data_IF_790091708078
#
_entry.id   IF_790091708078
#
_cell.length_a   1.000
_cell.length_b   1.000
_cell.length_c   1.000
_cell.angle_alpha   90.00
_cell.angle_beta   90.00
_cell.angle_gamma   90.00
#
_symmetry.space_group_name_H-M   'P 1'
#
loop_
_entity.id
_entity.type
_entity.pdbx_description
1 polymer ?
#
# COMPACT_ATOMS: atom_id res chain seq x y z
N UNK A 1 -5.92 5.79 7.63
CA UNK A 1 -7.19 5.19 6.98
C UNK A 1 -7.90 4.32 8.32
N UNK A 2 -9.02 4.29 8.39
CA UNK A 2 -9.28 3.43 9.98
C UNK A 2 -10.48 2.66 9.72
N UNK A 3 -11.42 2.69 8.22
CA UNK A 3 -12.45 2.21 7.92
C UNK A 3 -12.28 2.58 6.24
N UNK A 4 -13.57 1.91 5.85
CA UNK A 4 -14.06 1.51 4.68
C UNK A 4 -15.10 2.88 4.08
N UNK A 5 -15.23 2.51 2.73
CA UNK A 5 -16.43 3.09 2.52
C UNK A 5 -17.83 2.59 2.98
N UNK A 6 -19.02 3.01 2.71
CA UNK A 6 -20.47 2.10 3.07
C UNK A 6 -20.21 0.90 2.12
N UNK A 7 -20.89 -0.22 2.43
CA UNK A 7 -20.23 -1.15 2.14
C UNK A 7 -19.27 -1.95 1.48
N UNK A 8 -18.28 -1.33 1.76
CA UNK A 8 -16.78 -2.11 2.05
C UNK A 8 -16.75 -2.63 2.83
N UNK A 9 -15.94 -4.04 1.97
CA UNK A 9 -15.05 -4.72 2.94
C UNK A 9 -13.68 -5.03 2.89
N UNK A 10 -12.99 -5.20 3.35
CA UNK A 10 -12.17 -5.44 4.23
C UNK A 10 -11.35 -6.79 3.27
N UNK A 11 -10.67 -6.86 2.63
CA UNK A 11 -10.21 -8.01 1.64
C UNK A 11 -8.69 -8.88 2.57
N UNK A 12 -7.64 -7.62 2.95
CA UNK A 12 -6.67 -7.66 2.98
C UNK A 12 -6.10 -6.99 4.33
N UNK A 13 -5.02 -7.31 5.35
CA UNK A 13 -4.53 -6.08 6.61
C UNK A 13 -3.56 -6.98 7.17
N UNK A 14 -2.60 -5.77 7.33
CA UNK A 14 -1.55 -6.20 8.44
C UNK A 14 -1.48 -5.17 9.38
N UNK A 15 -0.96 -5.62 10.89
CA UNK A 15 -0.67 -5.05 11.87
C UNK A 15 0.00 -3.33 11.24
N UNK A 16 0.65 -3.13 10.78
CA UNK A 16 0.72 -1.53 10.15
C UNK A 16 -0.39 -1.13 9.17
N UNK A 17 -0.90 -1.44 8.36
CA UNK A 17 -2.15 -0.92 7.73
C UNK A 17 -2.81 -1.75 8.18
N UNK A 18 -4.48 -1.30 9.00
CA UNK A 18 -4.95 -2.11 9.32
C UNK A 18 -6.57 -2.19 7.47
N UNK A 19 -6.34 -1.90 6.72
CA UNK A 19 -6.92 -1.73 5.91
C UNK A 19 -6.20 -1.56 4.37
N UNK A 20 -5.10 -2.48 4.03
CA UNK A 20 -4.37 -3.19 2.61
C UNK A 20 -5.39 -3.14 2.13
N UNK A 21 -6.35 -3.74 1.30
CA UNK A 21 -7.18 -4.51 0.83
C UNK A 21 -8.74 -3.76 0.78
N UNK A 22 -9.24 -3.30 -0.05
CA UNK A 22 -10.82 -3.56 0.21
C UNK A 22 -11.76 -3.28 -1.01
N UNK A 23 -13.11 -4.12 -0.76
CA UNK A 23 -13.68 -4.11 -2.22
C UNK A 23 -15.19 -4.00 -2.02
N UNK A 24 -16.33 -2.70 -2.94
CA UNK A 24 -17.37 -2.77 -2.92
C UNK A 24 -18.03 -3.12 -3.97
N UNK A 25 -18.98 -4.39 -3.25
CA UNK A 25 -19.78 -4.77 -3.95
C UNK A 25 -18.65 -6.51 -4.96
N UNK A 26 -18.75 -6.64 -6.02
CA UNK A 26 -17.89 -7.15 -6.72
C UNK A 26 -16.50 -6.74 -7.12
N UNK A 27 -16.37 -5.42 -6.70
CA UNK A 27 -15.06 -4.25 -7.34
C UNK A 27 -13.85 -4.05 -6.22
N UNK A 28 -13.18 -4.78 -6.61
CA UNK A 28 -11.79 -4.37 -6.38
C UNK A 28 -11.12 -2.98 -6.52
N UNK A 29 -11.78 -1.88 -5.40
CA UNK A 29 -11.77 -0.30 -5.26
C UNK A 29 -10.42 -0.38 -4.98
N UNK A 30 -9.75 -0.50 -3.91
CA UNK A 30 -8.64 0.15 -3.07
C UNK A 30 -7.23 -0.95 -2.89
N UNK A 31 -6.01 -0.73 -2.97
CA UNK A 31 -4.92 -1.32 -2.21
C UNK A 31 -4.22 -0.45 -2.08
N UNK A 32 -3.96 -0.56 -0.78
CA UNK A 32 -2.48 0.25 0.29
C UNK A 32 -1.18 -0.84 0.22
N UNK A 33 -0.01 -0.46 -0.81
CA UNK A 33 1.06 -0.70 -1.14
C UNK A 33 0.97 -1.05 -2.35
N UNK A 34 2.12 -1.35 -3.18
CA UNK A 34 2.63 -1.93 -4.45
C UNK A 34 2.87 -3.41 -4.51
N UNK A 35 2.16 -3.97 -4.89
CA UNK A 35 2.15 -5.23 -4.74
C UNK A 35 2.79 -5.61 -6.45
N UNK A 36 3.07 -4.59 -6.93
CA UNK A 36 3.87 -4.27 -8.34
C UNK A 36 5.15 -4.21 -8.18
N UNK A 37 5.83 -3.83 -7.00
CA UNK A 37 7.06 -3.19 -7.04
C UNK A 37 8.06 -4.60 -6.81
N UNK A 38 8.95 -4.77 -7.36
CA UNK A 38 10.37 -5.63 -7.02
C UNK A 38 10.93 -5.21 -5.59
N UNK A 39 12.35 -5.92 -5.35
CA UNK A 39 13.25 -5.84 -4.50
C UNK A 39 14.10 -4.70 -5.23
N UNK A 40 14.08 -4.99 -6.91
CA UNK A 40 14.92 -3.98 -7.35
C UNK A 40 14.56 -2.17 -7.08
N UNK A 41 13.13 -2.19 -7.65
CA UNK A 41 12.60 -1.28 -7.71
C UNK A 41 12.64 -0.46 -6.31
N UNK A 42 11.78 -0.93 -5.21
CA UNK A 42 12.49 -0.99 -3.47
C UNK A 42 13.80 -0.22 -3.62
N UNK A 43 15.08 -0.42 -3.88
CA UNK A 43 16.30 -0.56 -3.57
C UNK A 43 16.55 0.43 -4.45
N UNK A 44 16.53 1.05 -6.11
CA UNK A 44 16.59 2.27 -6.47
C UNK A 44 15.66 3.18 -5.63
N UNK A 45 14.37 3.39 -5.45
CA UNK A 45 13.88 3.83 -4.58
C UNK A 45 14.69 4.53 -3.34
N UNK A 46 15.19 3.75 -2.69
CA UNK A 46 15.70 3.78 -1.44
C UNK A 46 17.04 4.67 -1.72
N UNK A 47 18.14 4.11 -2.50
CA UNK A 47 19.76 4.36 -2.85
C UNK A 47 19.11 5.96 -3.91
N UNK A 48 17.92 6.39 -4.32
CA UNK A 48 17.70 7.61 -5.07
C UNK A 48 17.61 8.97 -3.58
N UNK A 49 17.11 8.28 -2.62
CA UNK A 49 16.22 8.67 -1.68
C UNK A 49 17.66 9.17 -0.42
N UNK A 50 18.61 8.58 -0.71
CA UNK A 50 19.67 8.28 0.17
C UNK A 50 20.37 9.48 -0.43
N UNK A 51 20.82 9.28 -1.69
CA UNK A 51 21.59 10.10 -2.53
C UNK A 51 21.33 11.67 -2.34
N UNK A 52 19.78 11.75 -2.60
CA UNK A 52 19.30 13.16 -2.13
C UNK A 52 19.07 13.58 -0.94
N UNK A 53 19.49 12.74 0.50
CA UNK A 53 19.80 12.96 2.03
C UNK A 53 18.53 13.50 2.24
N UNK A 54 17.21 12.69 1.43
CA UNK A 54 15.99 12.55 2.11
C UNK A 54 15.54 11.71 3.21
N UNK A 55 16.27 10.64 3.19
CA UNK A 55 16.18 9.95 4.57
C UNK A 55 17.56 9.63 4.85
N UNK A 56 17.87 9.40 5.80
CA UNK A 56 18.82 9.06 6.94
C UNK A 56 19.08 7.91 7.49
#
# INVERSE_FOLDING_TARGET
VSCVPPNGVVLGYSSKTPIEIFAVGNFVLGIQGHPEFSEDVLSDLLNSRLARGTIS
#
